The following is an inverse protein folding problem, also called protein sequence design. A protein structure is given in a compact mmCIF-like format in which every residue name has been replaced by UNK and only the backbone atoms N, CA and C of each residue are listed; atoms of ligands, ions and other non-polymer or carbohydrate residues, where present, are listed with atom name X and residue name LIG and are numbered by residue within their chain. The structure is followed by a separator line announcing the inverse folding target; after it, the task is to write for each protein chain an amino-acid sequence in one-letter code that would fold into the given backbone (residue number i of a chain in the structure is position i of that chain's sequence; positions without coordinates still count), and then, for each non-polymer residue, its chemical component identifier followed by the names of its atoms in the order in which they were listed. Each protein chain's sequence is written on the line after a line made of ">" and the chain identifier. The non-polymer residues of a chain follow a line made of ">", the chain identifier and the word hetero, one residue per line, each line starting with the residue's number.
data_IF_932545806450
#
_entry.id   IF_932545806450
#
_cell.length_a   1.000
_cell.length_b   1.000
_cell.length_c   1.000
_cell.angle_alpha   90.00
_cell.angle_beta   90.00
_cell.angle_gamma   90.00
#
_symmetry.space_group_name_H-M   'P 1'
#
loop_
_entity.id
_entity.type
_entity.pdbx_description
1 polymer ?
#
# COMPACT_ATOMS: atom_id res chain seq x y z
N UNK A 1 -14.11 12.23 14.64
CA UNK A 1 -12.77 12.73 14.35
C UNK A 1 -12.38 12.41 13.50
N UNK A 2 -11.31 12.50 12.99
CA UNK A 2 -10.56 11.91 11.80
C UNK A 2 -10.30 10.71 11.93
N UNK A 3 -10.39 9.45 11.28
CA UNK A 3 -9.99 7.76 11.10
C UNK A 3 -10.87 7.60 12.56
N UNK A 4 -12.29 7.71 13.17
CA UNK A 4 -13.05 6.90 13.65
C UNK A 4 -13.51 5.85 13.12
N UNK A 5 -13.82 5.80 11.90
CA UNK A 5 -14.37 4.37 11.65
C UNK A 5 -13.11 3.49 11.44
N UNK A 6 -12.13 3.71 11.23
CA UNK A 6 -11.15 3.12 10.95
C UNK A 6 -10.41 2.81 12.02
N UNK A 7 -10.53 3.82 13.51
CA UNK A 7 -10.41 3.07 14.69
C UNK A 7 -11.20 2.07 15.10
N UNK A 8 -12.41 2.38 14.81
CA UNK A 8 -13.32 1.48 15.70
C UNK A 8 -13.30 0.25 14.78
N UNK A 9 -13.13 0.36 13.45
CA UNK A 9 -13.01 -1.37 13.08
C UNK A 9 -11.79 -2.14 13.34
N UNK A 10 -10.86 -1.28 13.84
CA UNK A 10 -9.86 -2.43 14.17
C UNK A 10 -10.40 -3.20 15.82
N UNK A 11 -11.46 -3.16 16.61
CA UNK A 11 -12.10 -4.25 17.14
C UNK A 11 -12.61 -5.49 16.16
N UNK A 12 -12.71 -5.14 14.91
CA UNK A 12 -13.51 -5.92 13.89
C UNK A 12 -12.23 -7.18 13.51
N UNK A 13 -10.76 -7.30 13.93
CA UNK A 13 -9.79 -7.50 13.21
C UNK A 13 -9.68 -8.88 13.93
N UNK A 14 -8.60 -9.78 12.95
CA UNK A 14 -8.81 -11.36 13.43
C UNK A 14 -7.45 -11.12 13.82
N UNK A 15 -6.61 -12.18 14.59
CA UNK A 15 -5.22 -12.15 14.79
C UNK A 15 -5.02 -13.67 14.15
N UNK A 16 -4.29 -14.24 13.08
CA UNK A 16 -3.47 -15.40 12.83
C UNK A 16 -2.22 -15.82 13.15
N UNK A 17 -1.95 -16.93 13.40
CA UNK A 17 -0.60 -16.81 13.65
C UNK A 17 0.19 -17.39 12.75
N UNK A 18 0.72 -17.74 11.56
CA UNK A 18 1.37 -17.88 10.71
C UNK A 18 3.26 -18.37 10.90
N UNK A 19 2.67 -19.61 11.58
CA UNK A 19 4.55 -19.80 12.03
C UNK A 19 4.67 -19.54 13.10
N UNK A 20 5.99 -18.80 12.56
CA UNK A 20 6.51 -17.32 14.34
C UNK A 20 6.32 -16.08 14.57
N UNK A 21 5.05 -15.82 13.09
CA UNK A 21 4.50 -14.17 13.22
C UNK A 21 2.90 -14.22 13.36
N UNK A 22 2.66 -13.39 14.06
CA UNK A 22 1.38 -12.64 13.64
C UNK A 22 0.87 -12.12 12.85
N UNK A 23 0.02 -12.27 12.32
CA UNK A 23 -1.16 -11.59 10.90
C UNK A 23 -1.87 -11.16 11.51
N UNK A 24 -2.37 -9.79 11.34
CA UNK A 24 -3.48 -9.53 11.70
C UNK A 24 -4.82 -9.24 10.42
N UNK A 25 -6.06 -9.77 10.17
CA UNK A 25 -6.43 -9.98 9.18
C UNK A 25 -7.85 -8.81 9.00
N UNK A 26 -7.62 -7.73 8.36
CA UNK A 26 -8.50 -6.70 8.79
C UNK A 26 -9.33 -6.67 7.51
N UNK A 27 -10.77 -6.15 7.71
CA UNK A 27 -11.45 -5.28 6.38
C UNK A 27 -10.91 -4.94 5.17
N UNK A 28 -10.19 -3.74 5.41
CA UNK A 28 -9.15 -3.18 4.20
C UNK A 28 -8.37 -3.36 3.85
N UNK A 29 -7.26 -4.65 4.32
CA UNK A 29 -6.29 -5.63 4.38
C UNK A 29 -6.61 -6.80 3.74
N UNK A 30 -7.26 -7.30 3.52
CA UNK A 30 -7.96 -8.93 3.64
C UNK A 30 -9.38 -8.77 2.83
N UNK A 31 -10.23 -7.92 2.79
CA UNK A 31 -11.28 -7.85 2.31
C UNK A 31 -12.37 -9.06 3.55
N UNK A 32 -12.31 -9.28 5.22
CA UNK A 32 -12.40 -10.03 5.67
C UNK A 32 -11.92 -9.48 7.17
N UNK A 33 -12.68 -9.90 7.98
CA UNK A 33 -14.57 -9.96 7.91
C UNK A 33 -15.25 -8.62 7.60
N UNK A 34 -16.13 -8.98 7.36
CA UNK A 34 -17.07 -7.50 5.92
C UNK A 34 -16.54 -6.31 6.22
N UNK A 35 -16.35 -6.08 4.92
CA UNK A 35 -16.12 -4.47 5.03
C UNK A 35 -17.08 -3.85 4.92
N UNK A 36 -16.80 -2.49 5.80
CA UNK A 36 -17.56 -1.88 5.90
C UNK A 36 -17.84 -0.34 4.96
N UNK A 37 -18.84 0.02 3.82
CA UNK A 37 -18.39 1.25 3.63
C UNK A 37 -17.98 2.32 3.64
N UNK A 38 -18.57 2.60 5.21
CA UNK A 38 -17.93 4.00 6.18
C UNK A 38 -16.38 4.19 6.10
N UNK A 39 -15.57 3.44 6.81
CA UNK A 39 -14.19 2.66 6.91
C UNK A 39 -13.73 3.23 5.63
N UNK A 40 -14.34 2.43 4.63
CA UNK A 40 -13.24 2.84 3.04
C UNK A 40 -13.47 3.87 2.59
N UNK A 41 -14.85 4.85 2.54
CA UNK A 41 -14.85 5.88 2.59
C UNK A 41 -13.83 7.00 3.43
N UNK A 42 -13.83 6.35 4.11
CA UNK A 42 -13.17 7.13 5.35
C UNK A 42 -11.61 7.13 5.22
N UNK A 43 -11.15 6.02 4.60
CA UNK A 43 -9.70 6.04 4.42
C UNK A 43 -9.30 6.74 3.54
N UNK A 44 -10.19 6.47 2.04
CA UNK A 44 -9.65 7.38 0.54
C UNK A 44 -10.55 8.57 1.05
N UNK A 45 -11.37 9.46 1.65
CA UNK A 45 -11.16 10.75 1.83
C UNK A 45 -9.92 11.24 2.67
N UNK A 46 -9.37 10.57 3.81
CA UNK A 46 -8.25 11.49 4.24
C UNK A 46 -6.81 10.89 3.39
N UNK A 47 -7.15 9.53 3.01
CA UNK A 47 -6.03 9.69 1.48
C UNK A 47 -5.73 10.53 0.61
N UNK A 48 -7.15 11.13 -0.08
CA UNK A 48 -7.18 12.38 -0.70
C UNK A 48 -6.71 13.73 -0.59
N UNK A 49 -6.93 13.87 1.42
CA UNK A 49 -6.59 15.02 1.83
C UNK A 49 -5.19 14.91 1.90
N UNK A 50 -4.33 14.05 2.00
CA UNK A 50 -3.17 13.96 2.50
C UNK A 50 -2.07 13.95 1.87
N UNK A 51 -2.69 13.11 0.43
CA UNK A 51 -1.75 12.93 -0.61
C UNK A 51 -1.53 13.91 -1.24
N UNK A 52 -0.16 13.99 -2.02
CA UNK A 52 0.17 15.07 -2.70
C UNK A 52 -0.24 14.90 -4.59
N UNK A 53 -1.18 15.35 -4.86
CA UNK A 53 -2.00 14.75 -5.97
C UNK A 53 -1.39 16.04 -6.95
N UNK A 54 -1.18 16.97 -6.53
CA UNK A 54 -0.67 18.00 -7.86
C UNK A 54 0.71 17.71 -8.54
N UNK A 55 1.44 16.50 -8.76
CA UNK A 55 2.38 16.13 -9.40
C UNK A 55 2.33 14.70 -9.97
N UNK A 56 1.39 14.66 -9.62
CA UNK A 56 0.67 12.98 -9.76
C UNK A 56 0.06 12.17 -10.79
N UNK A 57 0.82 12.04 -11.85
CA UNK A 57 -0.03 11.34 -13.52
C UNK A 57 -0.69 10.30 -13.24
N UNK A 58 -0.14 9.16 -12.68
CA UNK A 58 -1.15 7.74 -12.17
C UNK A 58 -0.65 7.27 -10.57
N UNK A 59 -1.66 6.43 -10.52
CA UNK A 59 -1.87 5.63 -8.53
C UNK A 59 -1.39 4.44 -9.47
N UNK A 60 -0.29 3.93 -8.62
CA UNK A 60 0.55 2.70 -8.26
C UNK A 60 -0.13 2.21 -7.26
N UNK A 61 -0.45 0.34 -7.54
CA UNK A 61 -0.59 -0.25 -6.14
C UNK A 61 -0.03 -1.57 -6.58
N UNK A 62 -0.10 -2.52 -5.41
CA UNK A 62 0.43 -3.81 -5.55
C UNK A 62 -1.29 -4.47 -5.48
N UNK A 63 -0.77 -6.17 -6.26
CA UNK A 63 -2.29 -6.81 -5.90
C UNK A 63 -2.37 -7.31 -4.63
N UNK A 64 -2.99 -7.55 -3.81
CA UNK A 64 -4.38 -7.39 -4.38
C UNK A 64 -5.52 -6.59 -3.60
N UNK A 65 -4.99 -5.97 -2.52
CA UNK A 65 -5.44 -5.29 -1.15
C UNK A 65 -5.47 -3.93 -1.85
N UNK A 66 -4.66 -3.41 -2.39
CA UNK A 66 -4.74 -2.02 -2.93
C UNK A 66 -5.31 -1.90 -4.40
N UNK A 67 -6.04 -2.89 -4.60
CA UNK A 67 -6.88 -2.31 -5.49
C UNK A 67 -8.07 -1.66 -5.32
N UNK A 68 -9.19 -2.16 -4.52
CA UNK A 68 -9.91 -1.13 -3.68
C UNK A 68 -9.38 0.50 -3.02
N UNK A 69 -8.66 0.54 -2.62
CA UNK A 69 -8.21 1.79 -2.27
C UNK A 69 -7.66 2.61 -3.80
N UNK A 70 -6.75 2.17 -4.91
CA UNK A 70 -6.34 3.15 -6.03
C UNK A 70 -7.80 2.93 -6.45
N UNK A 71 -8.56 2.22 -7.05
CA UNK A 71 -9.73 2.69 -7.44
C UNK A 71 -10.55 3.35 -7.44
N UNK A 72 -11.29 4.05 -5.59
CA UNK A 72 -11.67 4.56 -5.17
C UNK A 72 -11.02 5.99 -5.27
N UNK A 73 -9.73 6.12 -4.91
CA UNK A 73 -8.95 7.15 -5.34
C UNK A 73 -8.67 7.93 -6.14
N UNK A 74 -9.12 6.77 -7.65
CA UNK A 74 -8.96 7.44 -8.50
C UNK A 74 -10.08 8.09 -8.77
N UNK A 75 -11.30 8.02 -8.76
CA UNK A 75 -12.15 8.64 -8.95
C UNK A 75 -12.68 9.60 -8.04
N UNK A 76 -12.10 9.87 -6.78
CA UNK A 76 -11.83 11.12 -5.97
C UNK A 76 -10.87 12.15 -6.39
N UNK A 77 -9.88 11.40 -6.86
CA UNK A 77 -8.76 12.60 -7.01
C UNK A 77 -8.57 12.59 -8.70
N UNK A 78 -9.25 12.03 -9.62
CA UNK A 78 -8.80 12.13 -10.82
C UNK A 78 -7.89 12.03 -11.59
N UNK A 79 -7.44 10.78 -10.83
CA UNK A 79 -6.00 10.63 -11.49
C UNK A 79 -6.53 8.63 -12.44
N UNK A 80 -5.58 8.38 -12.98
CA UNK A 80 -5.61 7.05 -13.64
C UNK A 80 -4.99 6.62 -12.78
N UNK A 81 -5.07 5.08 -12.66
CA UNK A 81 -4.16 4.00 -11.89
C UNK A 81 -3.85 2.54 -12.96
N UNK A 82 -2.70 2.63 -12.53
CA UNK A 82 -2.18 1.12 -12.85
C UNK A 82 -1.85 -0.15 -11.80
N UNK A 83 -1.91 -1.15 -12.04
CA UNK A 83 -1.83 -2.42 -11.18
C UNK A 83 -0.44 -3.26 -11.52
N UNK A 84 0.41 -3.16 -10.40
CA UNK A 84 1.24 -4.33 -9.95
C UNK A 84 0.60 -5.89 -9.78
N UNK A 85 1.27 -6.38 -10.62
CA UNK A 85 0.54 -7.95 -10.45
C UNK A 85 1.51 -9.02 -10.37
N UNK A 86 1.45 -10.36 -9.78
CA UNK A 86 2.18 -11.13 -9.88
C UNK A 86 1.82 -12.32 -11.53
N UNK A 87 0.77 -11.93 -12.16
CA UNK A 87 0.86 -12.88 -13.37
C UNK A 87 1.21 -11.91 -14.69
N UNK A 88 2.29 -12.40 -15.71
CA UNK A 88 2.39 -12.27 -16.38
C UNK A 88 1.76 -11.87 -17.40
N UNK A 89 1.19 -10.79 -18.44
CA UNK A 89 0.34 -11.07 -19.62
C UNK A 89 1.55 -10.84 -20.57
N UNK A 90 2.59 -10.84 -20.52
CA UNK A 90 3.39 -10.73 -21.70
C UNK A 90 2.97 -9.41 -22.89
N UNK A 91 2.21 -8.35 -22.56
CA UNK A 91 2.01 -7.19 -23.08
C UNK A 91 3.46 -6.59 -23.36
N UNK A 92 3.74 -5.95 -24.46
CA UNK A 92 4.57 -4.90 -24.69
C UNK A 92 4.94 -3.81 -23.97
N UNK A 93 6.03 -3.75 -23.29
CA UNK A 93 6.31 -2.78 -22.25
C UNK A 93 5.78 -3.27 -20.92
N UNK A 94 5.88 -4.34 -20.80
CA UNK A 94 5.65 -5.14 -19.27
C UNK A 94 7.34 -5.04 -18.41
N UNK A 95 7.28 -4.75 -17.51
CA UNK A 95 8.74 -4.85 -16.60
C UNK A 95 8.14 -5.97 -15.73
N UNK A 96 9.21 -6.87 -15.65
CA UNK A 96 9.50 -7.45 -14.51
C UNK A 96 9.84 -6.98 -13.31
N UNK A 97 9.62 -7.26 -11.88
CA UNK A 97 10.15 -6.64 -10.32
C UNK A 97 10.13 -7.75 -9.90
N UNK A 98 11.48 -8.41 -9.74
CA UNK A 98 11.58 -9.56 -9.02
C UNK A 98 12.06 -8.83 -7.81
N UNK A 99 10.77 -9.35 -6.66
CA UNK A 99 10.86 -9.43 -5.33
C UNK A 99 11.48 -10.26 -4.81
N UNK A 100 12.77 -9.94 -4.41
CA UNK A 100 13.16 -11.32 -3.57
C UNK A 100 13.21 -11.10 -1.64
N UNK A 101 12.08 -11.33 -1.34
CA UNK A 101 12.14 -11.35 0.10
C UNK A 101 12.84 -12.82 0.87
N UNK A 102 13.36 -12.40 2.08
CA UNK A 102 13.66 -13.62 2.67
C UNK A 102 13.27 -15.22 2.57
N UNK A 103 12.08 -15.11 2.48
CA UNK A 103 11.29 -16.79 2.52
C UNK A 103 10.93 -16.85 0.83
N UNK A 104 10.23 -15.76 -0.54
CA UNK A 104 10.36 -16.36 -1.23
C UNK A 104 10.69 -15.49 -2.36
N UNK A 105 11.23 -15.88 -3.96
CA UNK A 105 10.76 -14.72 -4.50
C UNK A 105 9.63 -14.81 -5.54
N UNK A 106 9.14 -13.72 -5.83
CA UNK A 106 7.83 -13.40 -6.03
C UNK A 106 7.99 -12.77 -7.55
N UNK A 107 7.59 -13.43 -8.28
CA UNK A 107 7.44 -12.34 -9.99
C UNK A 107 6.35 -11.62 -10.14
N UNK A 108 6.97 -9.93 -9.81
CA UNK A 108 5.46 -8.77 -9.67
C UNK A 108 5.89 -8.45 -11.49
N UNK A 109 4.92 -7.65 -11.69
CA UNK A 109 4.44 -7.25 -13.33
C UNK A 109 3.81 -6.14 -13.45
N UNK A 110 4.79 -5.30 -13.85
CA UNK A 110 3.65 -3.74 -14.02
C UNK A 110 4.12 -3.41 -15.60
N UNK A 111 2.96 -2.85 -16.10
CA UNK A 111 2.56 -2.23 -17.42
C UNK A 111 1.98 -0.43 -17.06
N UNK A 112 2.19 -0.01 -18.18
CA UNK A 112 2.03 1.37 -18.53
C UNK A 112 2.52 2.33 -17.92
N UNK A 113 3.92 2.04 -17.14
CA UNK A 113 4.70 2.98 -16.82
C UNK A 113 6.00 3.23 -17.67
N UNK A 114 6.21 4.76 -17.66
CA UNK A 114 7.49 5.20 -18.66
C UNK A 114 8.03 6.22 -17.77
N UNK A 115 9.18 6.47 -18.49
CA UNK A 115 10.09 7.23 -17.75
C UNK A 115 9.70 8.55 -18.06
N UNK A 116 10.23 9.31 -16.85
CA UNK A 116 9.11 10.66 -16.63
C UNK A 116 7.89 10.58 -16.20
N UNK A 117 7.23 9.45 -15.96
CA UNK A 117 6.01 9.22 -14.66
C UNK A 117 6.09 9.57 -13.35
N UNK A 118 5.35 10.53 -13.20
CA UNK A 118 4.90 10.70 -11.41
C UNK A 118 4.27 9.82 -11.04
N UNK A 119 4.25 9.37 -10.04
CA UNK A 119 3.34 7.96 -9.26
C UNK A 119 3.14 8.35 -7.77
N UNK A 120 1.86 7.88 -7.24
CA UNK A 120 1.84 8.08 -6.18
C UNK A 120 1.32 6.70 -5.77
N UNK A 121 2.22 6.11 -4.78
CA UNK A 121 1.98 4.37 -4.26
C UNK A 121 1.33 4.38 -3.64
N UNK A 122 0.42 3.19 -3.20
CA UNK A 122 -0.58 3.18 -2.27
C UNK A 122 -0.99 2.01 -1.95
N UNK A 123 -1.07 1.52 -0.66
CA UNK A 123 -0.93 -0.17 0.00
C UNK A 123 -1.93 -0.06 1.26
N UNK A 124 -2.54 -1.02 1.44
CA UNK A 124 -3.10 -1.35 2.62
C UNK A 124 -2.02 -1.77 4.08
N UNK A 125 -1.05 -1.90 3.78
CA UNK A 125 0.16 -1.91 5.29
C UNK A 125 1.11 -1.86 4.92
N UNK A 126 2.53 -1.26 5.25
CA UNK A 126 3.76 -1.58 5.31
C UNK A 126 4.26 -2.07 6.98
N UNK A 127 5.16 -3.15 6.54
CA UNK A 127 5.55 -3.78 7.55
C UNK A 127 7.32 -3.87 7.54
N UNK A 128 7.79 -4.79 7.07
CA UNK A 128 9.25 -5.10 6.33
C UNK A 128 9.44 -4.07 5.19
N UNK A 129 8.52 -3.54 4.89
CA UNK A 129 9.15 -2.89 3.66
C UNK A 129 9.31 -3.28 2.48
N UNK A 130 9.81 -4.76 2.71
CA UNK A 130 10.36 -5.20 0.60
C UNK A 130 9.51 -5.34 -0.33
N UNK A 131 8.33 -5.10 0.00
CA UNK A 131 7.45 -4.54 -1.26
C UNK A 131 7.74 -3.82 -1.41
N UNK A 132 7.24 -2.72 -0.99
CA UNK A 132 7.56 -1.06 -1.47
C UNK A 132 8.45 -0.80 -1.99
N UNK A 133 9.75 -1.36 -1.20
CA UNK A 133 11.25 -1.16 -1.79
C UNK A 133 11.72 -1.76 -3.13
N UNK A 134 11.24 -3.11 -3.16
CA UNK A 134 11.40 -3.61 -4.69
C UNK A 134 10.45 -3.26 -5.46
N UNK A 135 8.96 -2.49 -4.93
CA UNK A 135 8.60 -2.03 -6.49
C UNK A 135 9.71 -0.46 -6.44
N UNK A 136 9.93 0.30 -5.68
CA UNK A 136 10.15 1.76 -5.80
C UNK A 136 11.92 1.27 -6.26
N UNK A 137 12.39 0.26 -6.21
CA UNK A 137 13.69 0.06 -6.84
C UNK A 137 13.09 -0.39 -8.62
N UNK A 138 12.23 -1.19 -9.08
CA UNK A 138 11.70 -1.06 -10.33
C UNK A 138 11.29 -0.17 -10.65
N UNK A 139 10.61 0.76 -10.59
CA UNK A 139 9.67 1.89 -10.82
C UNK A 139 11.40 3.01 -11.05
N UNK A 140 12.13 3.09 -10.17
CA UNK A 140 13.33 3.92 -11.05
C UNK A 140 14.53 3.38 -11.86
N UNK A 141 14.49 2.21 -11.99
CA UNK A 141 14.67 1.20 -13.00
C UNK A 141 14.45 1.97 -14.75
N UNK A 142 12.84 1.58 -14.44
CA UNK A 142 11.84 2.11 -16.12
C UNK A 142 12.20 3.75 -15.47
N UNK A 143 12.68 4.78 -14.68
CA UNK A 143 12.89 6.07 -14.91
C UNK A 143 11.79 7.10 -14.60
N UNK A 144 10.69 5.85 -13.89
CA UNK A 144 9.29 6.85 -13.11
C UNK A 144 9.97 6.89 -11.15
N UNK A 145 9.20 8.32 -11.07
CA UNK A 145 9.47 9.07 -9.77
C UNK A 145 8.10 8.58 -8.64
N UNK A 146 8.38 7.81 -7.69
CA UNK A 146 7.38 8.08 -6.50
C UNK A 146 7.36 9.55 -5.51
N UNK A 147 6.27 10.13 -6.42
CA UNK A 147 6.50 11.47 -5.80
C UNK A 147 5.73 11.39 -4.05
N UNK A 148 4.80 10.35 -3.81
CA UNK A 148 3.96 9.83 -2.61
C UNK A 148 3.69 8.74 -2.29
N UNK A 149 4.13 8.14 -1.46
CA UNK A 149 3.45 7.02 -1.20
C UNK A 149 2.13 7.20 0.61
N UNK A 150 1.42 6.39 0.28
CA UNK A 150 -0.18 6.27 1.10
C UNK A 150 -0.30 5.05 1.85
N UNK A 151 -0.15 4.93 2.93
CA UNK A 151 -0.41 3.78 3.19
C UNK A 151 -1.25 3.52 4.78
N UNK A 152 -2.34 2.70 4.83
CA UNK A 152 -3.20 2.72 5.60
C UNK A 152 -3.09 2.51 6.91
N UNK A 153 -2.23 1.21 7.39
CA UNK A 153 -1.57 1.14 8.23
C UNK A 153 0.21 0.70 8.72
N UNK A 154 0.87 1.27 9.30
CA UNK A 154 2.04 1.10 10.03
C UNK A 154 2.51 0.00 10.91
N UNK A 155 3.18 -1.08 10.60
CA UNK A 155 3.87 -1.83 11.12
C UNK A 155 5.30 -1.99 11.60
N UNK A 156 5.77 -0.91 10.98
CA UNK A 156 7.08 -1.01 11.11
C UNK A 156 7.43 -0.31 12.24
N UNK A 157 9.10 -0.20 12.32
CA UNK A 157 9.87 0.53 13.13
C UNK A 157 10.66 1.15 12.28
N UNK A 158 10.94 1.00 11.09
CA UNK A 158 12.22 1.42 10.12
C UNK A 158 11.45 2.19 9.53
N UNK A 159 10.54 3.08 9.96
CA UNK A 159 9.94 4.07 7.95
C UNK A 159 10.97 5.13 7.88
N UNK A 160 11.48 5.86 8.61
CA UNK A 160 12.67 6.64 8.27
C UNK A 160 13.99 6.46 7.64
N UNK A 161 14.19 4.67 7.64
CA UNK A 161 15.49 4.31 6.63
C UNK A 161 14.86 3.81 5.47
N UNK A 162 13.40 3.42 5.43
CA UNK A 162 12.79 3.16 3.77
C UNK A 162 12.81 4.44 3.35
N UNK A 163 12.11 5.46 3.65
CA UNK A 163 12.09 6.78 3.32
C UNK A 163 12.85 7.24 2.37
N UNK A 164 13.92 7.10 3.46
CA UNK A 164 15.76 7.87 2.95
C UNK A 164 15.92 7.11 1.88
N UNK A 165 15.55 5.57 1.81
CA UNK A 165 16.02 3.86 0.41
C UNK A 165 15.54 4.98 -0.75
N UNK A 166 13.85 4.79 -0.70
CA UNK A 166 13.29 5.46 -1.97
C UNK A 166 13.17 6.62 -2.06
N UNK A 167 13.48 7.65 -1.43
CA UNK A 167 13.51 9.19 -1.23
C UNK A 167 12.16 9.80 -2.15
N UNK A 168 10.83 9.42 -0.82
CA UNK A 168 9.86 9.98 -0.76
C UNK A 168 9.50 9.72 0.49
N UNK A 169 8.46 10.60 0.92
CA UNK A 169 7.61 10.56 2.45
C UNK A 169 6.55 9.54 2.12
N UNK A 170 6.94 8.53 3.21
CA UNK A 170 5.72 7.47 3.83
C UNK A 170 4.47 8.00 4.59
N UNK A 171 3.74 8.39 4.23
CA UNK A 171 2.37 8.95 4.94
C UNK A 171 1.33 7.45 5.22
N UNK A 172 1.04 7.68 6.75
CA UNK A 172 0.61 6.40 7.31
C UNK A 172 -0.71 7.04 7.88
N UNK A 173 -1.55 6.67 7.89
CA UNK A 173 -3.17 6.87 8.51
C UNK A 173 -2.97 6.08 10.50
N UNK A 174 -2.87 4.89 10.87
CA UNK A 174 -2.74 4.00 11.55
C UNK A 174 -2.04 4.07 11.96
N UNK A 175 -0.83 4.25 12.71
CA UNK A 175 0.21 3.02 13.10
C UNK A 175 -0.49 1.81 14.21
N UNK A 176 -0.06 0.72 14.08
CA UNK A 176 -0.47 -0.25 14.46
C UNK A 176 0.61 -1.31 15.17
N UNK A 177 0.13 -2.40 15.91
CA UNK A 177 1.05 -3.40 16.84
C UNK A 177 -0.04 -4.73 17.29
N UNK A 178 0.39 -5.72 17.47
CA UNK A 178 -0.24 -6.90 17.94
C UNK A 178 0.24 -7.22 19.38
N UNK A 179 -0.33 -7.13 19.73
CA UNK A 179 -0.27 -7.45 21.64
C UNK A 179 -1.20 -8.20 22.15
N UNK A 180 -0.17 -9.19 22.87
CA UNK A 180 -1.54 -10.58 23.23
C UNK A 180 -2.49 -10.99 22.52
N UNK A 181 -1.98 -10.91 20.79
CA UNK A 181 -3.61 -11.89 20.34
C UNK A 181 -4.20 -10.68 19.63
N UNK A 182 -4.44 -9.22 19.87
CA UNK A 182 -5.18 -8.53 19.10
C UNK A 182 -4.40 -6.89 18.68
N UNK A 183 -4.73 -6.27 17.95
CA UNK A 183 -4.64 -5.59 17.05
C UNK A 183 -4.64 -3.80 17.82
N UNK A 184 -3.54 -3.14 18.35
CA UNK A 184 -3.63 -1.58 18.63
C UNK A 184 -3.07 -0.89 18.33
N UNK A 185 -3.41 0.53 18.39
CA UNK A 185 -3.06 1.04 18.30
C UNK A 185 -1.70 2.13 18.58
N UNK A 186 -0.54 2.40 17.81
CA UNK A 186 0.17 3.01 19.04
C UNK A 186 0.70 4.22 18.36
N UNK A 187 0.49 4.83 19.35
CA UNK A 187 1.07 6.24 19.54
C UNK A 187 2.14 6.79 17.95
#
# INVERSE_FOLDING_TARGET
>A
MALEHLRASLKDTVVVRFGDYDYFVHPITDGIPLGRPEVLDEVLTEFARIGDWSRCDKIVTAESMGFPLAAGLSLRVRKPYVFIRKRRYGLPGEVSLKQATGYAKTDMFINNVHRGDRVVFVDDVISTGGTLLAIAEALGGIGAEIVDILIVFEKTRTKAAMEKQVGAKIKTLLKVDVVKGKVVERA
#
